data_IF_100081540585
#
_entry.id   IF_100081540585
#
_cell.length_a   1.000
_cell.length_b   1.000
_cell.length_c   1.000
_cell.angle_alpha   90.00
_cell.angle_beta   90.00
_cell.angle_gamma   90.00
#
_symmetry.space_group_name_H-M   'P 1'
#
loop_
_entity.id
_entity.type
_entity.pdbx_description
1 polymer ?
#
# COMPACT_ATOMS: atom_id res chain seq x y z
N UNK A 1 -8.70 15.17 -7.31
CA UNK A 1 -8.97 13.26 -7.51
C UNK A 1 -9.43 13.70 -8.64
N UNK A 2 -9.19 12.73 -10.05
CA UNK A 2 -9.62 12.53 -10.86
C UNK A 2 -11.43 11.52 -11.12
N UNK A 3 -12.48 11.98 -11.82
CA UNK A 3 -13.52 11.49 -11.79
C UNK A 3 -13.04 9.61 -11.98
N UNK A 4 -12.33 9.12 -12.74
CA UNK A 4 -12.01 7.97 -13.36
C UNK A 4 -11.37 6.90 -12.21
N UNK A 5 -10.13 8.12 -11.24
CA UNK A 5 -9.95 7.22 -10.13
C UNK A 5 -10.88 7.55 -8.64
N UNK A 6 -11.36 8.28 -8.60
CA UNK A 6 -12.78 8.30 -7.89
C UNK A 6 -14.09 7.15 -8.10
N UNK A 7 -13.91 7.02 -9.18
CA UNK A 7 -14.90 5.59 -9.58
C UNK A 7 -14.22 4.20 -9.56
N UNK A 8 -13.01 4.07 -10.02
CA UNK A 8 -12.32 2.98 -9.23
C UNK A 8 -12.32 2.43 -7.74
N UNK A 9 -11.82 3.62 -7.00
CA UNK A 9 -12.24 3.56 -5.47
C UNK A 9 -13.47 3.36 -5.15
N UNK A 10 -14.69 3.71 -5.64
CA UNK A 10 -16.04 3.34 -5.31
C UNK A 10 -16.67 2.12 -5.47
N UNK A 11 -16.02 1.79 -6.44
CA UNK A 11 -16.19 -0.14 -6.86
C UNK A 11 -15.25 -0.91 -6.41
N UNK A 12 -13.63 -0.45 -5.66
CA UNK A 12 -13.09 -1.39 -4.79
C UNK A 12 -13.36 -1.83 -3.57
N UNK A 13 -12.95 -2.87 -3.14
CA UNK A 13 -13.09 -3.01 -1.56
C UNK A 13 -12.66 -2.21 -0.94
N UNK A 14 -13.24 -1.65 0.77
CA UNK A 14 -12.24 -0.70 1.41
C UNK A 14 -11.16 -1.25 1.69
N UNK A 15 -9.95 0.00 2.24
CA UNK A 15 -8.78 -0.94 2.40
C UNK A 15 -8.78 -0.63 3.68
N UNK A 16 -9.54 -0.59 4.46
CA UNK A 16 -9.74 -0.25 5.59
C UNK A 16 -9.21 0.51 6.73
N UNK A 17 -9.32 0.33 7.88
CA UNK A 17 -8.88 1.37 8.98
C UNK A 17 -7.52 2.14 8.98
N UNK A 18 -7.29 1.18 9.07
CA UNK A 18 -5.38 1.10 9.74
C UNK A 18 -4.62 1.44 8.31
N UNK A 19 -5.03 1.56 6.54
CA UNK A 19 -4.81 2.16 5.78
C UNK A 19 -5.31 3.59 5.42
N UNK A 20 -6.59 3.85 5.67
CA UNK A 20 -7.36 4.84 5.91
C UNK A 20 -6.43 5.84 7.23
N UNK A 21 -6.45 5.44 8.00
CA UNK A 21 -5.34 6.30 9.09
C UNK A 21 -4.29 7.10 8.80
N UNK A 22 -2.99 5.34 7.74
CA UNK A 22 -1.86 5.99 7.78
C UNK A 22 -2.04 6.80 6.27
N UNK A 23 -2.97 6.86 5.39
CA UNK A 23 -3.10 7.51 4.28
C UNK A 23 -3.31 8.84 4.73
N UNK A 24 -4.06 9.19 5.71
CA UNK A 24 -4.50 10.32 6.33
C UNK A 24 -3.26 10.88 6.83
N UNK A 25 -2.59 10.59 7.91
CA UNK A 25 -1.30 11.28 8.58
C UNK A 25 -0.57 11.45 7.20
N UNK A 26 -0.35 10.36 6.74
CA UNK A 26 0.65 10.67 5.36
C UNK A 26 0.61 12.35 4.67
N UNK A 27 -0.90 12.60 4.38
CA UNK A 27 -1.20 13.39 3.70
C UNK A 27 -1.00 15.09 4.66
N UNK A 28 -0.66 14.29 5.83
CA UNK A 28 -1.10 15.83 7.25
C UNK A 28 0.60 15.95 7.24
N UNK A 29 1.59 15.34 7.75
CA UNK A 29 2.92 15.26 8.08
C UNK A 29 3.82 15.14 7.53
N UNK A 30 3.52 14.69 6.06
CA UNK A 30 4.89 14.76 4.95
C UNK A 30 4.41 15.60 3.73
N UNK A 31 5.79 15.84 3.59
CA UNK A 31 6.02 16.80 2.39
C UNK A 31 5.95 16.33 1.20
N UNK A 32 6.02 14.81 1.11
CA UNK A 32 6.39 14.04 0.24
C UNK A 32 4.84 12.92 -0.28
N UNK A 33 3.71 13.31 -0.04
CA UNK A 33 2.37 12.67 0.23
C UNK A 33 2.13 12.12 -1.04
N UNK A 34 2.49 12.76 -2.41
CA UNK A 34 2.60 12.29 -3.85
C UNK A 34 3.23 10.80 -3.75
N UNK A 35 4.10 10.35 -2.93
CA UNK A 35 4.60 9.11 -2.67
C UNK A 35 4.12 7.87 -2.71
N UNK A 36 3.15 8.44 -1.46
CA UNK A 36 1.84 7.55 -1.53
C UNK A 36 1.18 6.61 -2.65
N UNK A 37 1.49 5.44 -2.80
CA UNK A 37 0.52 4.32 -3.44
C UNK A 37 -1.05 4.97 -3.62
N UNK A 38 -1.54 4.77 -2.61
CA UNK A 38 -2.89 5.38 -2.64
C UNK A 38 -4.40 3.75 -2.88
N UNK A 39 -5.17 3.90 -2.44
CA UNK A 39 -5.86 3.05 -2.73
C UNK A 39 -6.28 1.79 -3.85
N UNK A 40 -6.14 2.08 -4.73
CA UNK A 40 -6.29 1.32 -5.86
C UNK A 40 -5.02 0.42 -6.29
N UNK A 41 -4.00 1.64 -6.18
CA UNK A 41 -2.52 0.95 -6.20
C UNK A 41 -2.58 -0.31 -5.45
N UNK A 42 -2.82 0.75 -3.78
CA UNK A 42 -2.82 -0.75 -2.82
C UNK A 42 -3.44 -1.81 -3.11
N UNK A 43 -4.50 -2.12 -3.41
CA UNK A 43 -5.52 -2.87 -3.56
C UNK A 43 -4.88 -3.63 -4.51
N UNK A 44 -4.31 -3.63 -5.95
CA UNK A 44 -4.04 -3.90 -7.18
C UNK A 44 -2.16 -5.00 -6.30
N UNK A 45 -1.69 -4.03 -5.67
CA UNK A 45 -0.67 -4.89 -5.13
C UNK A 45 -1.15 -6.38 -4.27
N UNK A 46 -1.53 -6.13 -3.53
CA UNK A 46 -2.28 -6.61 -2.77
C UNK A 46 -3.18 -8.16 -3.51
N UNK A 47 -3.42 -7.76 -4.87
CA UNK A 47 -3.91 -8.98 -5.58
C UNK A 47 -2.88 -9.28 -6.10
N UNK A 48 -1.75 -8.72 -6.81
CA UNK A 48 -0.95 -10.08 -7.59
C UNK A 48 -0.17 -10.26 -6.69
N UNK A 49 0.18 -10.15 -5.37
CA UNK A 49 0.53 -10.74 -4.25
C UNK A 49 -0.19 -12.36 -4.16
N UNK A 50 -1.12 -12.46 -4.05
CA UNK A 50 -2.09 -13.32 -4.04
C UNK A 50 -2.24 -14.13 -5.21
N UNK A 51 -2.54 -13.43 -6.50
CA UNK A 51 -2.31 -14.53 -7.78
C UNK A 51 -1.20 -14.92 -8.05
N UNK A 52 0.03 -14.44 -7.12
CA UNK A 52 1.29 -15.01 -8.07
C UNK A 52 1.79 -16.09 -6.91
N UNK A 53 0.97 -16.51 -5.74
CA UNK A 53 1.10 -16.89 -4.38
C UNK A 53 2.38 -16.81 -4.12
N UNK A 54 2.80 -15.49 -3.69
CA UNK A 54 3.84 -15.27 -3.61
C UNK A 54 4.00 -16.01 -1.97
N UNK A 55 5.26 -15.83 -1.88
CA UNK A 55 5.54 -15.91 -0.31
C UNK A 55 6.96 -15.24 0.87
N UNK A 56 7.82 -14.75 -0.45
CA UNK A 56 8.43 -13.81 -0.24
C UNK A 56 8.23 -12.63 -1.29
N UNK A 57 8.38 -11.67 -0.48
CA UNK A 57 8.59 -10.15 -1.39
C UNK A 57 9.79 -8.87 -0.74
N UNK A 58 10.37 -8.48 -1.53
CA UNK A 58 11.08 -7.61 -1.60
C UNK A 58 10.57 -5.88 -2.07
N UNK A 59 10.44 -4.97 -0.81
CA UNK A 59 10.39 -3.56 -1.36
C UNK A 59 11.32 -2.68 -1.72
N UNK A 60 11.62 -1.92 -2.15
CA UNK A 60 12.14 -1.03 -2.26
C UNK A 60 12.01 0.31 -2.32
N UNK A 61 12.29 1.18 -1.00
CA UNK A 61 11.61 2.13 -0.74
C UNK A 61 10.02 2.16 -0.10
N UNK A 62 10.19 2.33 1.52
CA UNK A 62 9.09 2.14 2.77
C UNK A 62 7.94 3.22 2.49
N UNK A 63 8.68 4.17 2.45
CA UNK A 63 8.14 5.52 2.90
C UNK A 63 7.32 5.84 4.14
N UNK A 64 6.34 5.59 4.31
CA UNK A 64 5.32 5.20 5.32
C UNK A 64 4.78 4.67 5.85
N UNK A 65 5.14 2.90 4.69
CA UNK A 65 4.88 2.08 4.84
C UNK A 65 3.45 1.29 3.99
N UNK A 66 2.55 2.10 3.43
CA UNK A 66 1.31 2.03 2.90
C UNK A 66 1.62 0.77 1.73
N UNK A 67 2.91 1.00 1.22
CA UNK A 67 2.32 0.13 0.33
C UNK A 67 3.01 -1.93 0.92
N UNK A 68 4.43 -1.20 1.66
CA UNK A 68 4.33 -2.92 2.21
C UNK A 68 3.10 -3.09 3.24
N UNK A 69 2.43 -2.55 3.44
CA UNK A 69 1.37 -3.14 4.49
C UNK A 69 0.17 -3.68 3.63
N UNK A 70 -0.32 -3.25 2.44
CA UNK A 70 -0.41 -3.94 1.26
C UNK A 70 -0.04 -5.06 0.61
N UNK A 71 1.53 -4.76 0.17
CA UNK A 71 1.87 -6.37 0.07
C UNK A 71 1.75 -7.65 0.77
N UNK A 72 1.81 -6.91 2.24
CA UNK A 72 2.06 -8.22 3.55
C UNK A 72 0.53 -8.50 3.15
N UNK A 73 -0.32 -7.71 3.23
CA UNK A 73 -1.65 -8.23 3.25
C UNK A 73 -1.99 -9.16 2.32
N UNK A 74 -1.56 -9.43 1.04
CA UNK A 74 -1.79 -10.62 0.17
C UNK A 74 -0.72 -11.44 0.66
N UNK A 75 0.17 -12.05 1.48
CA UNK A 75 1.06 -12.57 1.83
C UNK A 75 0.14 -13.63 2.63
N UNK A 76 0.32 -15.24 2.48
CA UNK A 76 0.20 -16.13 3.71
C UNK A 76 0.80 -16.19 5.11
N UNK A 77 0.08 -16.65 5.92
CA UNK A 77 0.65 -16.29 6.94
C UNK A 77 2.22 -17.07 7.36
N UNK A 78 2.93 -17.95 6.92
CA UNK A 78 4.17 -18.01 6.37
C UNK A 78 4.49 -17.18 5.72
N UNK A 79 4.09 -15.88 5.32
CA UNK A 79 5.07 -15.02 4.33
C UNK A 79 5.96 -14.12 4.71
N UNK A 80 6.72 -14.05 4.37
CA UNK A 80 7.79 -12.71 4.27
C UNK A 80 7.95 -11.87 3.70
N UNK A 81 7.74 -10.55 4.26
CA UNK A 81 8.12 -8.88 3.49
C UNK A 81 9.04 -8.21 4.09
N UNK A 82 10.47 -8.40 2.92
CA UNK A 82 11.10 -7.21 3.71
C UNK A 82 11.26 -6.12 3.24
N UNK A 83 11.62 -4.91 3.52
CA UNK A 83 11.52 -3.54 2.92
C UNK A 83 12.54 -2.45 3.24
N UNK A 84 13.41 -1.69 2.22
CA UNK A 84 14.43 -1.09 2.74
C UNK A 84 14.26 0.15 2.43
N UNK A 85 14.45 1.24 3.46
CA UNK A 85 14.41 2.65 2.96
C UNK A 85 15.63 3.39 3.44
N UNK A 86 16.14 4.20 2.96
CA UNK A 86 17.26 5.37 2.89
C UNK A 86 16.85 6.29 3.27
N UNK A 87 15.84 6.59 3.17
CA UNK A 87 15.03 7.88 3.48
C UNK A 87 14.50 7.48 5.44
N UNK A 88 14.38 8.53 6.59
CA UNK A 88 14.32 7.93 7.89
C UNK A 88 13.10 9.45 7.63
N UNK A 89 12.44 9.81 7.24
CA UNK A 89 11.53 10.60 7.12
C UNK A 89 10.28 10.61 7.85
#
# INVERSE_FOLDING_TARGET
>A
MEAIERYMIECSSPQGEALDWLQKQTNIRTNHARMLSGPVQGRFLKMIVEMCGARRVLELGSFTGYSGICLASGLPEDGHLDTLEINDE
#
